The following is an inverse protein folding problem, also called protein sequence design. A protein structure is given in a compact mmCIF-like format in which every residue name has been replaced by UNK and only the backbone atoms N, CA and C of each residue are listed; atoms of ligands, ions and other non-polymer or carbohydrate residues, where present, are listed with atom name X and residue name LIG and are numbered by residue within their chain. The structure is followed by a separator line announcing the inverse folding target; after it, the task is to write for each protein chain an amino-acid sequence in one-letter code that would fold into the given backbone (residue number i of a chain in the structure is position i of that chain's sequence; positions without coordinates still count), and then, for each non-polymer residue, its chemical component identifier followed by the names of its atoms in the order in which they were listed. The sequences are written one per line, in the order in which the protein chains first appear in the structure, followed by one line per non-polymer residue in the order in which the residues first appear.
data_IF_697777746893
#
_entry.id   IF_697777746893
#
_cell.length_a   1.000
_cell.length_b   1.000
_cell.length_c   1.000
_cell.angle_alpha   90.00
_cell.angle_beta   90.00
_cell.angle_gamma   90.00
#
_symmetry.space_group_name_H-M   'P 1'
#
loop_
_entity.id
_entity.type
_entity.pdbx_description
1 polymer ?
#
# COMPACT_ATOMS: atom_id res chain seq x y z
N UNK A 1 8.78 0.27 4.64
CA UNK A 1 9.04 -0.26 5.65
C UNK A 1 8.49 1.05 6.31
N UNK A 2 8.29 0.86 7.86
CA UNK A 2 7.74 2.07 8.49
C UNK A 2 7.78 3.81 7.86
N UNK A 3 8.88 3.89 7.63
CA UNK A 3 9.43 5.18 7.25
C UNK A 3 8.41 5.36 6.85
N UNK A 4 8.05 4.90 5.33
CA UNK A 4 7.02 5.40 4.45
C UNK A 4 5.47 5.37 4.90
N UNK A 5 5.54 4.20 5.83
CA UNK A 5 4.10 4.29 6.43
C UNK A 5 3.71 5.72 7.46
N UNK A 6 5.01 6.02 7.82
CA UNK A 6 4.91 7.28 8.78
C UNK A 6 4.05 8.36 7.86
N UNK A 7 4.03 8.65 6.74
CA UNK A 7 3.22 9.02 5.82
C UNK A 7 2.23 8.61 5.18
N UNK A 8 1.67 7.23 5.51
CA UNK A 8 1.26 6.27 4.34
C UNK A 8 -0.60 6.27 5.33
N UNK A 9 -0.62 7.35 6.32
CA UNK A 9 -2.07 7.05 6.85
C UNK A 9 -3.25 8.14 6.34
N UNK A 10 -3.29 7.59 5.41
CA UNK A 10 -4.22 8.53 4.31
C UNK A 10 -5.37 8.14 3.98
N UNK A 11 -6.23 9.27 3.67
CA UNK A 11 -7.50 8.61 3.04
C UNK A 11 -7.86 7.96 1.78
N UNK A 12 -6.70 8.48 1.15
CA UNK A 12 -6.26 7.77 -0.19
C UNK A 12 -5.36 7.79 -0.86
N UNK A 13 -4.72 6.62 -0.75
CA UNK A 13 -3.33 5.84 -1.28
C UNK A 13 -3.45 5.59 -2.94
N UNK A 14 -2.49 6.50 -3.39
CA UNK A 14 -2.55 6.21 -5.06
C UNK A 14 -0.43 5.54 -4.74
N UNK A 15 -0.21 5.01 -5.90
CA UNK A 15 0.81 4.45 -6.45
C UNK A 15 1.57 4.38 -7.68
N UNK A 16 2.66 4.97 -8.16
CA UNK A 16 3.25 4.69 -9.58
C UNK A 16 2.81 3.53 -10.46
N UNK A 17 2.46 2.86 -11.32
CA UNK A 17 2.67 1.43 -11.76
C UNK A 17 3.62 0.66 -11.79
N UNK A 18 4.86 0.89 -11.57
CA UNK A 18 6.04 0.51 -11.40
C UNK A 18 6.56 0.89 -9.90
N UNK A 19 5.85 1.40 -8.95
CA UNK A 19 6.21 2.17 -7.67
C UNK A 19 6.36 0.64 -7.12
N UNK A 20 6.57 0.67 -5.64
CA UNK A 20 6.89 -0.62 -5.11
C UNK A 20 6.58 0.22 -3.35
N UNK A 21 6.07 -1.15 -2.77
CA UNK A 21 5.77 -0.83 -0.90
C UNK A 21 5.79 -2.20 -0.19
N UNK A 22 6.92 -2.30 0.87
CA UNK A 22 7.09 -3.20 1.40
C UNK A 22 7.45 -2.84 2.88
N UNK A 23 6.68 -4.00 3.63
CA UNK A 23 7.92 -3.84 5.32
C UNK A 23 8.97 -3.88 5.09
N UNK A 24 9.55 -4.32 4.33
CA UNK A 24 11.23 -5.16 4.24
C UNK A 24 11.30 -5.02 3.25
N UNK A 25 13.17 -4.64 2.86
CA UNK A 25 13.57 -4.87 1.65
C UNK A 25 13.57 -5.95 0.91
N UNK A 26 13.44 -6.04 -0.17
CA UNK A 26 13.59 -7.31 -0.67
C UNK A 26 14.92 -8.19 -0.62
N UNK A 27 15.86 -7.80 -0.47
CA UNK A 27 17.32 -8.28 0.03
C UNK A 27 17.50 -8.25 1.73
N UNK A 28 16.70 -7.49 2.59
CA UNK A 28 16.61 -7.91 3.28
C UNK A 28 16.05 -8.97 4.15
N UNK A 29 14.86 -9.08 3.29
CA UNK A 29 13.80 -10.78 3.56
C UNK A 29 14.37 -11.38 2.99
N UNK A 30 15.65 -11.74 1.97
CA UNK A 30 16.46 -12.21 1.13
C UNK A 30 17.28 -13.33 2.10
N UNK A 31 18.10 -11.97 3.27
CA UNK A 31 18.90 -12.39 3.40
C UNK A 31 18.15 -13.54 4.84
N UNK A 32 17.53 -12.76 5.52
CA UNK A 32 16.72 -13.70 6.91
C UNK A 32 16.25 -14.85 6.55
N UNK A 33 15.07 -14.82 5.26
CA UNK A 33 14.43 -16.01 5.05
C UNK A 33 15.25 -16.97 4.44
N UNK A 34 16.71 -16.46 3.51
CA UNK A 34 16.89 -17.50 2.26
C UNK A 34 18.81 -17.43 2.59
N UNK A 35 19.26 -16.63 3.92
CA UNK A 35 20.22 -17.07 4.01
C UNK A 35 21.09 -16.26 2.62
N UNK A 36 20.32 -15.66 1.95
CA UNK A 36 21.37 -15.03 0.65
C UNK A 36 20.82 -13.92 -0.27
N UNK A 37 21.57 -12.94 0.02
CA UNK A 37 21.05 -12.05 -0.98
C UNK A 37 20.79 -11.91 -2.18
N UNK A 38 20.94 -13.32 -2.95
CA UNK A 38 20.88 -13.84 -4.51
C UNK A 38 19.39 -13.65 -4.54
N UNK A 39 18.92 -14.19 -3.29
CA UNK A 39 17.21 -14.58 -3.29
C UNK A 39 16.47 -13.22 -3.20
N UNK A 40 16.80 -12.04 -3.13
CA UNK A 40 16.35 -11.03 -3.75
C UNK A 40 14.59 -11.15 -4.45
N UNK A 41 15.33 -11.44 -6.08
CA UNK A 41 14.17 -11.60 -6.61
C UNK A 41 12.80 -12.77 -6.39
N UNK A 42 13.15 -13.70 -5.55
CA UNK A 42 12.01 -14.42 -5.18
C UNK A 42 11.73 -13.73 -3.85
N UNK A 43 12.25 -13.15 -3.03
CA UNK A 43 11.81 -12.62 -1.73
C UNK A 43 10.74 -11.22 -2.45
N UNK A 44 11.52 -10.47 -3.20
CA UNK A 44 10.20 -9.44 -3.91
C UNK A 44 8.68 -10.13 -4.21
N UNK A 45 9.19 -11.20 -5.24
CA UNK A 45 7.72 -11.80 -6.03
C UNK A 45 6.76 -12.07 -4.53
N UNK A 46 7.45 -12.52 -3.54
CA UNK A 46 7.06 -13.51 -2.45
C UNK A 46 6.16 -12.11 -1.27
N UNK A 47 6.96 -11.19 -1.04
CA UNK A 47 6.19 -9.97 -0.44
C UNK A 47 5.05 -9.13 -1.18
N UNK A 48 5.26 -9.44 -2.43
CA UNK A 48 4.04 -9.04 -3.53
C UNK A 48 3.63 -7.22 -3.85
N UNK A 49 4.78 -7.04 -3.60
CA UNK A 49 5.39 -5.53 -3.31
C UNK A 49 5.01 -4.61 -4.66
N UNK A 50 4.56 -4.97 -5.59
CA UNK A 50 4.21 -4.28 -7.01
C UNK A 50 2.63 -3.19 -6.83
N UNK A 51 2.50 -2.63 -7.54
CA UNK A 51 1.28 -1.75 -7.32
C UNK A 51 -0.14 -2.87 -7.82
N UNK A 52 -0.07 -3.64 -8.86
CA UNK A 52 -1.06 -4.33 -9.10
C UNK A 52 -1.54 -5.32 -8.35
N UNK A 53 -0.08 -6.07 -7.03
CA UNK A 53 -0.39 -6.86 -6.22
C UNK A 53 -0.94 -6.08 -4.85
N UNK A 54 -0.29 -5.17 -4.46
CA UNK A 54 -1.30 -4.21 -3.71
C UNK A 54 -2.55 -3.81 -3.91
N UNK A 55 -2.81 -3.36 -5.04
CA UNK A 55 -3.84 -2.97 -5.56
C UNK A 55 -5.13 -4.10 -5.39
N UNK A 56 -4.49 -5.51 -5.67
CA UNK A 56 -5.73 -6.70 -5.69
C UNK A 56 -5.89 -6.97 -4.57
N UNK A 57 -4.86 -6.64 -2.83
CA UNK A 57 -4.78 -6.98 -1.55
C UNK A 57 -6.04 -5.56 -1.17
N UNK A 58 -6.21 -4.44 -1.53
CA UNK A 58 -7.01 -3.28 -1.38
C UNK A 58 -5.70 -2.39 -0.39
N UNK A 59 -4.99 -2.40 -0.65
CA UNK A 59 -4.01 -1.65 0.29
C UNK A 59 -3.91 -0.37 -0.41
N UNK A 60 -4.00 -0.27 -1.61
CA UNK A 60 -3.53 0.48 -2.73
C UNK A 60 -5.33 1.28 -3.24
N UNK A 61 -5.26 2.81 -3.55
CA UNK A 61 -6.91 2.80 -3.95
C UNK A 61 -6.57 3.06 -5.86
N UNK A 62 -5.09 3.66 -6.18
CA UNK A 62 -5.27 4.02 -7.26
C UNK A 62 -3.55 3.87 -7.96
N UNK A 63 -3.74 3.35 -9.06
CA UNK A 63 -2.58 3.55 -9.65
C UNK A 63 -2.68 4.53 -10.64
N UNK A 64 -1.46 4.75 -10.64
CA UNK A 64 -1.02 6.16 -11.84
C UNK A 64 -0.31 5.03 -12.89
N UNK A 65 -0.91 5.35 -14.00
CA UNK A 65 -0.26 4.60 -15.57
C UNK A 65 1.19 5.64 -15.07
N UNK A 66 2.47 4.97 -15.70
CA UNK A 66 3.73 5.45 -16.16
C UNK A 66 3.76 5.33 -17.90
N UNK A 67 4.09 6.25 -18.75
CA UNK A 67 4.97 6.29 -19.86
C UNK A 67 5.56 4.64 -19.94
N UNK A 68 5.45 4.24 -21.64
CA UNK A 68 5.87 3.05 -22.25
C UNK A 68 7.82 3.23 -21.57
N UNK A 69 8.20 2.31 -20.77
CA UNK A 69 9.65 2.18 -20.07
C UNK A 69 10.06 3.00 -18.65
N UNK A 70 8.70 3.62 -17.96
CA UNK A 70 8.73 4.21 -16.78
C UNK A 70 8.89 5.30 -16.86
N UNK A 71 8.52 5.67 -15.67
CA UNK A 71 8.23 7.90 -15.19
C UNK A 71 9.89 8.16 -15.70
N UNK A 72 10.87 7.84 -15.54
CA UNK A 72 11.94 8.41 -16.04
C UNK A 72 12.62 8.90 -17.36
N UNK A 73 11.72 8.27 -18.08
CA UNK A 73 11.54 8.56 -19.68
C UNK A 73 10.65 9.35 -20.31
N UNK A 74 9.98 10.17 -19.38
CA UNK A 74 8.51 10.69 -19.89
C UNK A 74 8.21 11.86 -18.42
N UNK A 75 9.18 12.41 -17.86
CA UNK A 75 8.43 12.81 -16.34
C UNK A 75 7.59 14.07 -16.47
N UNK A 76 7.23 15.10 -17.59
CA UNK A 76 6.48 15.86 -17.47
C UNK A 76 5.30 14.83 -17.68
N UNK A 77 5.35 14.00 -19.28
CA UNK A 77 3.81 13.05 -18.73
C UNK A 77 3.73 12.80 -17.59
N UNK A 78 4.11 12.15 -16.83
CA UNK A 78 3.85 11.48 -15.41
C UNK A 78 3.41 12.27 -14.59
N UNK A 79 4.04 13.36 -14.27
CA UNK A 79 3.34 14.79 -13.49
C UNK A 79 2.44 15.29 -14.19
N UNK A 80 1.86 15.44 -15.12
CA UNK A 80 0.40 15.56 -15.65
C UNK A 80 -0.71 14.58 -15.26
N UNK A 81 -0.44 13.32 -15.45
CA UNK A 81 -1.32 12.22 -15.01
C UNK A 81 -1.21 11.88 -13.24
N UNK A 82 -0.02 12.27 -12.31
CA UNK A 82 -0.46 12.64 -11.60
C UNK A 82 -1.27 13.28 -10.71
N UNK A 83 -0.99 14.54 -11.63
CA UNK A 83 -1.82 15.95 -11.04
C UNK A 83 -3.21 15.92 -11.46
N UNK A 84 -3.66 15.02 -12.61
CA UNK A 84 -5.00 14.62 -12.59
C UNK A 84 -5.78 14.10 -11.75
N UNK A 85 -4.70 12.69 -11.51
CA UNK A 85 -5.19 11.82 -10.39
C UNK A 85 -5.75 12.59 -9.14
N UNK A 86 -4.68 13.68 -8.66
CA UNK A 86 -4.69 13.73 -7.27
C UNK A 86 -5.75 15.00 -7.35
N UNK A 87 -5.93 15.64 -8.62
CA UNK A 87 -7.08 17.08 -8.60
C UNK A 87 -8.45 15.69 -8.51
N UNK A 88 -8.44 14.66 -8.79
CA UNK A 88 -9.74 13.97 -8.92
C UNK A 88 -9.82 13.59 -7.68
N UNK A 89 -9.17 12.92 -7.07
CA UNK A 89 -9.20 11.98 -5.57
C UNK A 89 -9.70 13.38 -4.56
N UNK A 90 -8.64 14.49 -4.63
CA UNK A 90 -9.04 15.35 -4.06
C UNK A 90 -10.68 15.98 -4.01
N UNK A 91 -10.40 16.38 -4.92
CA UNK A 91 -12.22 16.26 -5.64
C UNK A 91 -13.08 15.83 -4.55
N UNK A 92 -12.88 14.17 -5.08
CA UNK A 92 -13.83 13.86 -4.38
C UNK A 92 -14.02 13.69 -2.64
N UNK A 93 -12.82 13.81 -2.00
CA UNK A 93 -12.46 13.87 -0.86
C UNK A 93 -12.78 15.67 0.06
N UNK A 94 -12.81 16.46 -0.80
CA UNK A 94 -13.41 17.88 -0.40
C UNK A 94 -15.01 17.68 -0.11
N UNK A 95 -15.42 17.04 -1.25
CA UNK A 95 -16.97 16.66 -0.88
C UNK A 95 -17.57 16.04 0.29
N UNK A 96 -16.63 15.24 1.26
CA UNK A 96 -16.80 15.14 2.59
C UNK A 96 -16.67 15.91 3.92
N UNK A 97 -17.41 15.56 4.81
CA UNK A 97 -17.47 16.49 6.24
C UNK A 97 -16.50 16.16 6.84
N UNK A 98 -15.32 16.54 7.93
CA UNK A 98 -14.56 16.36 8.13
C UNK A 98 -14.67 15.10 9.41
N UNK A 99 -15.99 15.00 9.99
CA UNK A 99 -16.48 13.76 10.79
C UNK A 99 -16.43 12.60 9.72
N UNK A 100 -17.17 12.41 8.49
CA UNK A 100 -16.99 11.56 7.56
C UNK A 100 -15.86 10.89 7.29
N UNK A 101 -14.92 11.76 7.02
CA UNK A 101 -13.29 11.48 6.65
C UNK A 101 -12.73 10.70 7.70
N UNK A 102 -12.73 11.08 8.85
CA UNK A 102 -11.93 10.26 9.94
C UNK A 102 -12.71 9.01 10.21
N UNK A 103 -13.95 9.14 10.38
CA UNK A 103 -14.84 7.43 10.39
C UNK A 103 -14.43 6.24 9.13
N UNK A 104 -14.50 7.14 8.25
CA UNK A 104 -14.24 6.44 6.50
C UNK A 104 -12.38 6.13 6.98
N UNK A 105 -11.38 6.96 7.28
CA UNK A 105 -10.26 6.20 7.47
C UNK A 105 -10.12 5.84 8.17
N UNK A 106 -10.59 5.43 9.79
CA UNK A 106 -10.65 4.91 10.56
C UNK A 106 -11.25 3.41 10.26
N UNK A 107 -12.47 3.46 10.01
CA UNK A 107 -12.69 1.83 9.24
C UNK A 107 -12.28 1.34 8.04
N UNK A 108 -10.98 1.81 7.45
CA UNK A 108 -10.50 1.76 6.62
C UNK A 108 -8.61 1.08 7.38
N UNK A 109 -8.44 1.37 7.86
CA UNK A 109 -7.21 1.07 9.00
C UNK A 109 -7.75 -0.33 9.98
N UNK A 110 -9.21 -0.29 10.10
CA UNK A 110 -9.34 -1.31 10.84
C UNK A 110 -9.43 -2.77 10.00
N UNK A 111 -10.02 -2.46 8.52
CA UNK A 111 -10.19 -3.55 7.86
C UNK A 111 -9.02 -4.07 7.39
N UNK A 112 -8.30 -3.68 7.36
CA UNK A 112 -6.52 -4.18 6.98
C UNK A 112 -5.94 -5.93 7.92
N UNK A 113 -5.36 -6.88 6.96
CA UNK A 113 -5.23 -8.00 7.97
C UNK A 113 -6.30 -8.75 7.43
N UNK A 114 -6.17 -9.90 7.51
CA UNK A 114 -6.77 -11.24 7.57
C UNK A 114 -6.41 -12.22 8.47
N UNK A 115 -7.52 -12.67 9.42
CA UNK A 115 -6.86 -13.15 10.09
C UNK A 115 -8.13 -14.61 10.72
N UNK A 116 -7.85 -15.76 10.87
CA UNK A 116 -9.18 -16.91 11.58
C UNK A 116 -9.27 -16.51 12.79
N UNK A 117 -9.79 -16.34 13.57
CA UNK A 117 -10.38 -16.79 15.07
C UNK A 117 -10.55 -18.48 15.36
N UNK A 118 -9.33 -18.42 16.31
CA UNK A 118 -9.16 -19.56 16.86
C UNK A 118 -10.17 -19.68 18.09
N UNK A 119 -11.35 -20.43 18.32
CA UNK A 119 -12.24 -20.30 19.51
C UNK A 119 -11.08 -20.74 20.95
N UNK A 120 -11.67 -19.53 21.71
CA UNK A 120 -10.41 -19.98 22.81
C UNK A 120 -10.91 -21.35 23.32
N UNK A 121 -10.19 -22.20 24.13
CA UNK A 121 -10.31 -23.38 24.75
C UNK A 121 -10.46 -23.65 25.91
N UNK A 122 -10.59 -22.36 26.87
CA UNK A 122 -10.76 -21.84 27.65
C UNK A 122 -11.26 -21.03 28.47
N UNK A 123 -12.95 -20.56 28.23
CA UNK A 123 -13.46 -18.90 28.55
C UNK A 123 -13.74 -19.15 30.18
N UNK A 124 -12.20 -18.61 30.63
CA UNK A 124 -12.31 -18.29 32.04
C UNK A 124 -11.07 -16.79 32.52
N UNK A 125 -11.56 -15.78 31.84
CA UNK A 125 -10.84 -14.54 32.66
C UNK A 125 -12.19 -13.43 32.50
N UNK A 126 -12.98 -13.39 33.42
CA UNK A 126 -14.06 -12.08 33.90
C UNK A 126 -13.16 -11.59 35.27
N UNK A 127 -12.87 -10.68 34.53
CA UNK A 127 -12.44 -9.59 35.94
C UNK A 127 -13.72 -8.65 36.14
#
# INVERSE_FOLDING_TARGET
SGGALALGVVDQLLILQYGTYAVISPEGCASILYKSADQAPVAAESLAITADRLKSMGLVDRIVAEPLGGCHRAPEVVMETLRGALKEELAKLKNKSIKSLLVTRYERLMSYGKFKEVADKNPTVKV
#
